data_IF_352157803781
#
_entry.id   IF_352157803781
#
_cell.length_a   1.000
_cell.length_b   1.000
_cell.length_c   1.000
_cell.angle_alpha   90.00
_cell.angle_beta   90.00
_cell.angle_gamma   90.00
#
_symmetry.space_group_name_H-M   'P 1'
#
loop_
_entity.id
_entity.type
_entity.pdbx_description
1 polymer ?
#
# COMPACT_ATOMS: atom_id res chain seq x y z
N UNK A 1 -8.16 52.17 -7.16
CA UNK A 1 -9.71 51.71 -7.03
C UNK A 1 -9.55 50.92 -5.92
N UNK A 2 -8.63 50.05 -5.96
CA UNK A 2 -8.57 48.64 -4.18
C UNK A 2 -8.33 49.56 -3.15
N UNK A 3 -7.61 50.76 -3.14
CA UNK A 3 -7.44 51.27 -1.98
C UNK A 3 -8.49 52.57 -1.37
N UNK A 4 -9.08 52.62 -2.37
CA UNK A 4 -10.43 53.36 -2.17
C UNK A 4 -11.66 52.37 -1.10
N UNK A 5 -11.98 51.38 -2.12
CA UNK A 5 -12.98 50.28 -1.98
C UNK A 5 -12.55 50.01 -0.09
N UNK A 6 -11.03 49.08 -0.35
CA UNK A 6 -10.47 48.83 1.44
C UNK A 6 -11.12 49.67 2.72
N UNK A 7 -10.68 51.09 1.81
CA UNK A 7 -11.01 52.50 3.55
C UNK A 7 -12.26 52.53 3.45
N UNK A 8 -13.56 52.25 2.25
CA UNK A 8 -15.03 52.22 2.24
C UNK A 8 -15.13 50.83 3.50
N UNK A 9 -14.81 50.02 2.95
CA UNK A 9 -15.32 48.62 3.82
C UNK A 9 -15.00 48.87 4.93
N UNK A 10 -13.37 49.09 5.73
CA UNK A 10 -13.47 49.90 6.89
C UNK A 10 -14.26 50.46 8.05
N UNK A 11 -14.23 51.60 7.03
CA UNK A 11 -15.24 52.70 7.18
C UNK A 11 -16.85 52.01 7.62
N UNK A 12 -17.53 50.85 7.16
CA UNK A 12 -18.43 50.09 7.19
C UNK A 12 -18.84 49.30 8.21
N UNK A 13 -17.45 48.91 9.19
CA UNK A 13 -16.98 48.47 10.33
C UNK A 13 -16.68 46.85 9.35
N UNK A 14 -15.52 46.52 8.72
CA UNK A 14 -15.35 45.61 8.28
C UNK A 14 -15.58 44.27 7.41
N UNK A 15 -14.84 42.85 7.95
CA UNK A 15 -15.46 41.80 6.78
C UNK A 15 -16.63 41.47 8.10
N UNK A 16 -17.95 41.17 7.43
CA UNK A 16 -18.89 40.56 8.23
C UNK A 16 -18.83 39.07 8.22
N UNK A 17 -18.49 37.67 8.96
CA UNK A 17 -18.47 36.30 8.54
C UNK A 17 -19.77 35.79 9.12
N UNK A 18 -20.37 35.06 8.20
CA UNK A 18 -21.50 34.97 8.59
C UNK A 18 -21.15 32.89 8.18
N UNK A 19 -21.44 31.88 9.67
CA UNK A 19 -21.62 30.82 9.60
C UNK A 19 -23.32 30.75 9.62
N UNK A 20 -22.98 29.28 8.63
CA UNK A 20 -24.70 28.72 8.55
C UNK A 20 -24.52 27.57 9.51
N UNK A 21 -23.99 27.04 9.94
CA UNK A 21 -23.55 26.08 11.28
C UNK A 21 -22.22 25.94 11.80
N UNK A 22 -22.25 25.02 12.88
CA UNK A 22 -21.12 25.05 13.65
C UNK A 22 -20.29 24.29 13.41
N UNK A 23 -18.77 23.82 13.20
CA UNK A 23 -18.38 23.09 12.95
C UNK A 23 -18.42 22.15 14.04
N UNK A 24 -17.53 20.88 14.00
CA UNK A 24 -16.84 19.71 14.58
C UNK A 24 -16.43 20.01 15.74
N UNK A 25 -15.30 21.25 15.04
CA UNK A 25 -14.13 22.14 16.22
C UNK A 25 -14.36 23.14 16.67
N UNK A 26 -14.00 23.54 17.81
CA UNK A 26 -14.12 25.65 18.01
C UNK A 26 -12.99 25.49 17.75
N UNK A 27 -12.11 24.98 17.14
CA UNK A 27 -10.68 25.49 16.55
C UNK A 27 -10.95 25.83 14.95
N UNK A 28 -11.82 25.34 14.59
CA UNK A 28 -12.49 25.59 13.27
C UNK A 28 -13.23 26.31 12.88
N UNK A 29 -14.08 26.43 14.18
CA UNK A 29 -15.43 27.69 14.24
C UNK A 29 -14.11 29.30 14.80
N UNK A 30 -13.49 29.31 15.18
CA UNK A 30 -12.52 30.10 15.45
C UNK A 30 -11.86 30.35 14.06
N UNK A 31 -11.31 29.72 13.51
CA UNK A 31 -10.36 29.85 12.34
C UNK A 31 -11.68 30.53 11.00
N UNK A 32 -12.43 30.13 11.30
CA UNK A 32 -13.82 30.70 10.39
C UNK A 32 -14.17 32.61 10.85
N UNK A 33 -13.78 32.70 12.25
CA UNK A 33 -13.98 33.74 13.17
C UNK A 33 -13.04 34.55 12.63
N UNK A 34 -11.95 34.04 13.06
CA UNK A 34 -10.35 35.20 12.77
C UNK A 34 -10.29 35.02 11.07
N UNK A 35 -11.42 35.32 9.88
CA UNK A 35 -11.11 35.68 9.01
C UNK A 35 -11.85 37.25 8.98
N UNK A 36 -12.27 37.87 10.11
CA UNK A 36 -12.92 38.86 10.45
C UNK A 36 -11.58 39.88 11.10
N UNK A 37 -11.33 40.79 11.10
CA UNK A 37 -10.77 41.64 12.20
C UNK A 37 -9.05 41.46 12.17
N UNK A 38 -8.41 40.96 10.56
CA UNK A 38 -6.89 40.66 10.58
C UNK A 38 -6.51 42.29 10.94
N UNK A 39 -5.30 41.72 11.22
CA UNK A 39 -4.31 43.02 11.35
C UNK A 39 -5.01 44.19 12.01
N UNK A 40 -5.70 43.91 12.91
CA UNK A 40 -6.69 45.14 13.88
C UNK A 40 -7.31 46.01 12.92
N UNK A 41 -7.88 45.12 11.78
CA UNK A 41 -8.72 46.02 11.20
C UNK A 41 -10.37 45.94 11.76
N UNK A 42 -11.31 46.21 12.03
CA UNK A 42 -12.99 46.08 12.10
C UNK A 42 -13.28 45.15 11.29
N UNK A 43 -14.34 44.16 12.60
CA UNK A 43 -15.03 42.72 11.61
C UNK A 43 -16.09 42.31 12.81
N UNK A 44 -16.48 42.23 12.33
CA UNK A 44 -17.75 40.81 12.84
C UNK A 44 -18.17 39.51 12.62
N UNK A 45 -18.61 38.53 13.38
CA UNK A 45 -19.03 37.25 12.97
C UNK A 45 -19.81 37.11 13.22
N UNK A 46 -21.01 36.47 13.03
CA UNK A 46 -22.07 35.66 13.79
C UNK A 46 -22.45 34.20 13.27
N UNK A 47 -22.69 33.41 14.01
CA UNK A 47 -23.25 31.89 13.65
C UNK A 47 -24.90 31.43 14.06
N UNK A 48 -25.23 31.08 12.67
CA UNK A 48 -27.06 30.90 12.86
C UNK A 48 -27.06 29.13 12.67
N UNK A 49 -27.59 28.23 13.92
CA UNK A 49 -27.53 27.36 14.20
C UNK A 49 -28.92 26.43 14.06
N UNK A 50 -29.09 25.50 13.19
CA UNK A 50 -30.34 24.73 12.74
C UNK A 50 -30.03 23.54 13.68
N UNK A 51 -30.99 22.95 14.64
CA UNK A 51 -31.50 22.03 15.39
C UNK A 51 -31.26 20.52 14.60
N UNK A 52 -31.16 20.76 13.32
CA UNK A 52 -31.39 19.82 12.00
C UNK A 52 -29.54 19.42 11.82
N UNK A 53 -28.64 20.82 12.23
CA UNK A 53 -27.72 19.91 11.78
C UNK A 53 -26.64 18.99 12.96
N UNK A 54 -25.71 18.58 12.35
CA UNK A 54 -24.76 17.05 12.56
C UNK A 54 -24.81 16.87 13.95
N UNK A 55 -23.96 18.26 14.06
CA UNK A 55 -23.70 18.55 15.69
C UNK A 55 -24.84 18.23 16.85
N UNK A 56 -26.36 18.54 16.34
CA UNK A 56 -27.10 18.97 17.08
C UNK A 56 -27.53 17.85 17.09
N UNK A 57 -27.76 16.88 16.33
CA UNK A 57 -28.21 15.40 15.92
C UNK A 57 -27.55 14.38 16.62
N UNK A 58 -26.58 14.61 16.69
CA UNK A 58 -25.63 13.53 17.36
C UNK A 58 -25.51 13.77 19.23
N UNK A 59 -25.76 14.93 19.09
CA UNK A 59 -25.71 15.45 20.71
C UNK A 59 -26.93 16.16 21.19
N UNK A 60 -27.43 16.43 20.25
CA UNK A 60 -29.17 17.09 21.09
C UNK A 60 -29.70 16.16 21.29
N UNK A 61 -30.27 15.74 22.75
CA UNK A 61 -30.48 15.09 23.46
C UNK A 61 -32.26 15.05 23.14
N UNK A 62 -33.59 14.12 23.23
CA UNK A 62 -34.73 14.46 23.12
C UNK A 62 -35.16 15.01 23.84
N UNK A 63 -34.54 15.55 25.24
CA UNK A 63 -35.00 16.71 26.22
C UNK A 63 -34.75 17.89 25.58
N UNK A 64 -33.71 18.19 25.10
CA UNK A 64 -33.09 19.24 24.47
C UNK A 64 -34.22 19.77 23.43
N UNK A 65 -35.20 19.01 22.44
CA UNK A 65 -36.62 19.31 22.03
C UNK A 65 -37.63 19.14 22.61
N UNK A 66 -37.58 18.86 24.11
CA UNK A 66 -38.96 19.21 25.07
C UNK A 66 -38.23 20.38 25.50
N UNK A 67 -37.29 20.67 25.60
CA UNK A 67 -37.00 21.89 26.34
C UNK A 67 -37.58 23.17 25.64
N UNK A 68 -37.03 23.18 24.40
CA UNK A 68 -37.26 24.40 23.23
C UNK A 68 -38.75 23.88 22.86
N UNK A 69 -39.65 22.99 22.98
CA UNK A 69 -41.18 23.72 22.36
C UNK A 69 -41.40 23.74 23.74
N UNK A 70 -41.13 23.57 25.45
CA UNK A 70 -41.50 24.35 26.19
C UNK A 70 -41.00 26.16 26.41
N UNK A 71 -40.17 26.42 25.98
CA UNK A 71 -39.67 27.38 25.42
C UNK A 71 -40.88 28.84 24.66
N UNK A 72 -41.38 27.80 23.90
CA UNK A 72 -42.64 28.46 23.26
C UNK A 72 -42.00 28.46 21.72
N UNK A 73 -40.70 27.99 21.24
CA UNK A 73 -40.66 28.04 19.82
C UNK A 73 -41.80 27.69 18.53
N UNK A 74 -41.78 28.59 17.46
CA UNK A 74 -42.77 28.60 16.73
C UNK A 74 -41.46 28.52 15.28
N UNK A 75 -42.32 27.85 14.58
CA UNK A 75 -41.55 27.06 13.48
C UNK A 75 -40.90 29.40 12.57
N UNK A 76 -39.93 28.66 12.58
CA UNK A 76 -39.16 30.70 12.06
C UNK A 76 -38.62 31.45 12.92
N UNK A 77 -38.89 31.09 14.16
CA UNK A 77 -38.08 32.27 15.31
C UNK A 77 -36.79 31.89 15.23
N UNK A 78 -36.01 32.90 15.72
CA UNK A 78 -34.02 32.86 16.14
C UNK A 78 -34.42 32.94 18.03
N UNK A 79 -33.36 31.54 18.62
CA UNK A 79 -33.40 31.96 20.01
C UNK A 79 -32.04 32.29 19.92
N UNK A 80 -31.37 33.75 20.77
CA UNK A 80 -30.39 33.95 21.12
C UNK A 80 -30.53 33.74 22.80
N UNK A 81 -30.32 32.36 22.99
CA UNK A 81 -29.84 32.30 24.89
C UNK A 81 -28.68 31.34 25.06
N UNK A 82 -28.00 32.24 26.34
CA UNK A 82 -26.87 31.91 26.71
C UNK A 82 -26.94 30.54 27.15
N UNK A 83 -27.82 29.83 27.44
CA UNK A 83 -28.16 28.21 27.53
C UNK A 83 -27.80 27.32 26.27
N UNK A 84 -28.50 28.14 25.24
CA UNK A 84 -27.80 26.97 23.74
C UNK A 84 -26.77 27.24 23.63
N UNK A 85 -26.09 28.37 23.79
CA UNK A 85 -24.78 28.55 23.72
C UNK A 85 -23.85 27.49 24.25
N UNK A 86 -23.72 27.29 25.39
CA UNK A 86 -23.18 26.55 26.33
C UNK A 86 -23.66 25.06 26.20
N UNK A 87 -24.52 25.05 25.71
CA UNK A 87 -25.39 23.43 25.03
C UNK A 87 -24.84 23.05 24.04
N UNK A 88 -24.47 24.00 23.02
CA UNK A 88 -23.58 23.63 21.59
C UNK A 88 -21.87 23.48 21.96
N UNK A 89 -21.54 23.96 23.10
CA UNK A 89 -20.29 24.39 23.23
C UNK A 89 -19.44 22.43 23.98
N UNK A 90 -20.67 22.16 24.98
CA UNK A 90 -20.64 20.87 25.30
C UNK A 90 -20.63 19.95 24.44
N UNK A 91 -21.53 20.28 23.20
CA UNK A 91 -21.64 18.93 22.37
C UNK A 91 -20.04 19.16 21.47
N UNK A 92 -19.87 19.98 20.90
CA UNK A 92 -18.51 20.27 20.17
C UNK A 92 -17.31 19.54 21.16
N UNK A 93 -17.38 19.80 22.79
CA UNK A 93 -16.08 18.97 23.15
C UNK A 93 -16.24 17.63 23.34
N UNK A 94 -17.61 17.29 23.72
CA UNK A 94 -17.99 15.84 23.15
C UNK A 94 -17.30 15.05 21.98
N UNK A 95 -17.72 16.24 21.05
CA UNK A 95 -16.96 15.25 19.66
C UNK A 95 -15.68 15.81 19.41
N UNK A 96 -14.79 16.87 19.88
CA UNK A 96 -13.66 16.96 19.83
C UNK A 96 -13.03 15.57 20.67
N UNK A 97 -13.40 15.50 22.05
CA UNK A 97 -12.85 13.97 22.90
C UNK A 97 -12.68 13.03 22.11
N UNK A 98 -14.44 12.37 21.33
CA UNK A 98 -14.15 11.54 20.71
C UNK A 98 -13.77 11.19 19.70
N UNK A 99 -13.24 12.40 18.78
CA UNK A 99 -12.32 12.47 17.78
C UNK A 99 -10.82 11.88 18.17
N UNK A 100 -10.41 12.75 19.10
CA UNK A 100 -9.28 12.48 19.69
C UNK A 100 -9.00 10.71 20.19
N UNK A 101 -9.70 10.21 20.96
CA UNK A 101 -9.76 9.04 21.18
C UNK A 101 -9.63 8.21 20.03
N UNK A 102 -10.39 8.38 18.96
CA UNK A 102 -10.33 7.96 17.64
C UNK A 102 -8.95 7.81 16.98
N UNK A 103 -8.44 9.07 17.11
CA UNK A 103 -6.61 9.25 16.72
C UNK A 103 -6.07 8.97 17.48
N UNK A 104 -6.00 8.75 18.79
CA UNK A 104 -5.40 8.48 19.30
C UNK A 104 -5.53 7.16 19.86
N UNK A 105 -6.07 6.00 19.10
CA UNK A 105 -6.13 4.84 19.19
C UNK A 105 -5.79 4.08 17.77
N UNK A 106 -5.93 5.27 16.14
CA UNK A 106 -5.55 4.98 15.22
C UNK A 106 -3.63 4.94 15.39
N UNK A 107 -3.28 6.07 15.86
CA UNK A 107 -1.89 6.12 16.11
C UNK A 107 -1.26 5.16 17.08
N UNK A 108 -1.89 4.69 18.08
CA UNK A 108 -1.46 3.02 18.74
C UNK A 108 -0.97 1.95 17.53
N UNK A 109 -2.25 1.48 16.80
CA UNK A 109 -1.81 0.78 15.35
C UNK A 109 -1.05 0.82 14.60
N UNK A 110 -0.76 2.46 14.55
CA UNK A 110 0.36 3.18 13.41
C UNK A 110 1.93 3.22 13.90
N UNK A 111 1.69 2.85 15.19
CA UNK A 111 3.70 2.91 16.03
C UNK A 111 3.72 2.25 15.24
N UNK A 112 3.03 0.34 15.90
CA UNK A 112 3.55 -0.60 15.20
C UNK A 112 3.70 -0.69 13.82
N UNK A 113 3.30 -0.38 13.09
CA UNK A 113 3.30 -0.60 11.34
C UNK A 113 4.82 0.79 11.29
N UNK A 114 5.17 1.46 11.93
CA UNK A 114 5.89 2.44 11.66
C UNK A 114 7.20 2.06 11.96
N UNK A 115 7.62 1.38 13.57
CA UNK A 115 8.81 0.56 13.77
C UNK A 115 9.26 -0.26 12.69
N UNK A 116 8.31 -1.06 12.42
CA UNK A 116 8.82 -2.34 11.04
C UNK A 116 8.90 -1.35 9.80
N UNK A 117 8.29 -0.47 9.59
CA UNK A 117 8.68 0.64 8.06
C UNK A 117 10.16 0.78 8.93
N UNK A 118 10.15 1.74 9.74
CA UNK A 118 12.41 1.96 9.87
C UNK A 118 12.95 1.04 9.70
N UNK A 119 12.67 -0.36 10.14
CA UNK A 119 13.61 -1.63 10.00
C UNK A 119 13.72 -2.00 8.41
N UNK A 120 12.46 -2.12 7.51
CA UNK A 120 12.43 -2.41 6.15
C UNK A 120 13.48 -1.19 5.55
N UNK A 121 12.79 0.04 5.57
CA UNK A 121 13.69 0.94 4.73
C UNK A 121 15.07 1.36 5.07
N UNK A 122 15.59 1.06 6.43
CA UNK A 122 16.96 0.93 6.72
C UNK A 122 17.76 -0.42 6.06
N UNK A 123 17.05 -1.54 6.04
CA UNK A 123 17.62 -2.52 5.32
C UNK A 123 17.76 -2.36 3.79
N UNK A 124 16.61 -1.82 3.15
CA UNK A 124 16.70 -1.40 1.97
C UNK A 124 17.49 -0.02 1.61
N UNK A 125 18.16 0.81 2.13
CA UNK A 125 18.81 1.74 2.07
C UNK A 125 20.14 1.05 2.59
N UNK A 126 20.52 -0.13 3.21
CA UNK A 126 21.69 -0.50 3.27
C UNK A 126 22.18 -1.54 1.82
N UNK A 127 21.25 -1.63 1.22
CA UNK A 127 20.99 -2.53 -0.33
C UNK A 127 21.48 -1.40 -1.13
N UNK A 128 20.86 -0.30 -0.92
CA UNK A 128 21.20 0.86 -1.86
C UNK A 128 22.54 1.14 -2.05
N UNK A 129 23.36 1.60 -0.99
CA UNK A 129 24.48 2.02 -0.47
C UNK A 129 25.52 0.87 -0.75
N UNK A 130 24.65 -0.18 -0.84
CA UNK A 130 26.41 -1.30 -0.38
C UNK A 130 26.89 -1.24 -1.96
N UNK A 131 28.59 -1.76 -1.69
CA UNK A 131 29.51 -1.57 -2.59
C UNK A 131 28.92 -3.39 -3.03
N UNK A 132 29.08 -4.01 -2.01
CA UNK A 132 29.35 -5.67 -1.99
C UNK A 132 27.90 -6.31 -1.56
N UNK A 133 27.40 -6.02 -2.52
CA UNK A 133 25.68 -6.94 -2.55
C UNK A 133 25.81 -8.54 -2.37
N UNK A 134 27.00 -9.15 -2.65
CA UNK A 134 27.17 -10.48 -2.86
C UNK A 134 27.02 -11.29 -1.27
N UNK A 135 27.86 -10.31 -0.48
CA UNK A 135 27.99 -10.45 0.92
C UNK A 135 26.77 -10.48 1.34
N UNK A 136 26.06 -9.62 1.08
CA UNK A 136 24.25 -9.34 1.93
C UNK A 136 23.88 -10.64 1.50
N UNK A 137 24.16 -11.27 0.01
CA UNK A 137 23.22 -12.43 0.13
C UNK A 137 24.04 -13.82 0.48
N UNK A 138 25.34 -13.66 0.30
CA UNK A 138 25.91 -14.83 1.34
C UNK A 138 25.64 -14.97 2.38
N UNK A 139 25.16 -14.05 3.46
CA UNK A 139 25.01 -14.14 4.64
C UNK A 139 23.55 -14.54 4.69
N UNK A 140 22.55 -14.02 3.72
CA UNK A 140 20.64 -14.86 3.80
C UNK A 140 21.13 -16.36 2.79
N UNK A 141 22.05 -16.66 2.31
CA UNK A 141 22.08 -17.92 2.10
C UNK A 141 22.63 -18.83 3.16
N UNK A 142 23.27 -18.48 3.98
CA UNK A 142 23.63 -19.33 5.39
C UNK A 142 22.41 -19.32 6.23
N UNK A 143 21.83 -18.37 6.57
CA UNK A 143 20.73 -18.13 7.09
C UNK A 143 19.32 -19.13 6.80
N UNK A 144 19.20 -19.52 5.81
CA UNK A 144 18.14 -20.65 4.78
C UNK A 144 18.76 -21.53 5.11
N UNK A 145 20.32 -22.06 4.74
CA UNK A 145 20.85 -23.13 4.97
C UNK A 145 20.48 -23.39 6.32
N UNK A 146 20.69 -22.76 7.11
CA UNK A 146 20.87 -22.67 8.82
C UNK A 146 19.51 -23.98 9.27
N UNK A 147 18.52 -22.72 8.65
CA UNK A 147 16.43 -22.95 8.41
C UNK A 147 16.71 -24.25 7.79
N UNK A 148 17.09 -24.68 6.94
CA UNK A 148 16.97 -26.08 6.15
C UNK A 148 17.55 -27.14 7.28
N UNK A 149 18.41 -26.81 7.70
CA UNK A 149 18.96 -28.12 8.51
C UNK A 149 18.66 -28.16 9.60
N UNK A 150 17.66 -27.26 10.07
CA UNK A 150 16.57 -27.48 11.10
C UNK A 150 15.67 -28.47 11.15
N UNK A 151 14.68 -28.09 9.58
CA UNK A 151 13.95 -28.69 8.70
C UNK A 151 13.97 -30.19 8.58
N UNK A 152 15.75 -30.13 8.19
CA UNK A 152 16.22 -31.92 7.68
C UNK A 152 15.96 -32.87 8.98
N UNK A 153 16.75 -32.05 10.04
CA UNK A 153 17.28 -32.82 11.39
C UNK A 153 15.47 -33.21 11.65
N UNK A 154 14.54 -32.36 11.41
CA UNK A 154 13.16 -32.90 12.31
C UNK A 154 12.09 -33.84 10.61
N UNK A 155 12.86 -33.34 10.04
CA UNK A 155 12.47 -34.26 8.92
C UNK A 155 13.06 -36.31 9.20
N UNK A 156 14.16 -36.13 9.70
CA UNK A 156 14.78 -37.66 9.92
C UNK A 156 13.99 -38.09 11.22
N UNK A 157 13.69 -37.02 11.52
CA UNK A 157 13.23 -37.75 13.24
C UNK A 157 11.81 -38.00 13.38
N UNK A 158 10.66 -37.61 12.16
CA UNK A 158 9.79 -37.75 11.75
C UNK A 158 9.79 -37.85 10.08
N UNK A 159 9.88 -38.78 9.56
CA UNK A 159 9.35 -38.88 7.67
C UNK A 159 7.83 -38.46 7.00
N UNK A 160 7.39 -39.02 8.23
CA UNK A 160 5.99 -38.24 7.96
C UNK A 160 5.66 -36.77 7.09
N UNK A 161 6.39 -36.13 7.80
CA UNK A 161 6.77 -34.61 7.54
C UNK A 161 7.26 -34.14 6.53
N UNK A 162 6.60 -34.38 5.49
CA UNK A 162 7.26 -33.92 3.88
C UNK A 162 7.50 -32.44 3.73
N UNK A 163 7.45 -31.61 4.68
CA UNK A 163 7.85 -30.49 4.92
C UNK A 163 9.15 -29.59 4.65
N UNK A 164 9.94 -30.47 4.87
CA UNK A 164 11.76 -30.48 4.42
C UNK A 164 11.69 -30.30 3.29
N UNK A 165 11.28 -31.62 2.34
CA UNK A 165 11.35 -32.46 0.69
C UNK A 165 10.65 -30.96 -0.08
N UNK A 166 9.05 -30.58 0.22
CA UNK A 166 8.37 -29.58 -0.29
C UNK A 166 9.36 -27.86 -0.46
N UNK A 167 9.81 -27.56 1.07
CA UNK A 167 10.64 -26.75 1.18
C UNK A 167 11.94 -26.59 0.01
N UNK A 168 12.63 -27.58 0.14
CA UNK A 168 13.86 -27.76 -0.67
C UNK A 168 13.63 -27.50 -2.03
N UNK A 169 12.45 -28.48 -2.50
CA UNK A 169 12.28 -28.52 -4.06
C UNK A 169 11.72 -26.95 -4.51
N UNK A 170 10.82 -26.38 -3.47
CA UNK A 170 10.63 -24.57 -3.67
C UNK A 170 11.56 -24.08 -4.15
N UNK A 171 12.53 -23.65 -3.42
CA UNK A 171 14.01 -23.33 -2.98
C UNK A 171 15.01 -23.69 -4.39
N UNK A 172 15.14 -24.42 -4.56
CA UNK A 172 16.52 -24.94 -5.52
C UNK A 172 16.18 -26.03 -6.70
N UNK A 173 14.61 -26.04 -6.74
CA UNK A 173 13.91 -27.12 -7.57
C UNK A 173 14.27 -27.08 -9.58
N UNK A 174 14.92 -26.09 -9.41
CA UNK A 174 15.21 -25.42 -10.82
C UNK A 174 16.84 -25.60 -11.21
N UNK A 175 16.95 -25.67 -9.95
CA UNK A 175 18.45 -25.96 -10.28
C UNK A 175 18.98 -26.93 -9.90
N UNK A 176 18.59 -27.67 -9.64
CA UNK A 176 19.04 -29.29 -9.40
C UNK A 176 18.06 -30.02 -9.83
N UNK A 177 18.62 -31.16 -10.47
CA UNK A 177 17.59 -32.52 -10.50
C UNK A 177 17.23 -33.39 -9.64
N UNK A 178 15.95 -33.85 -9.89
CA UNK A 178 15.11 -34.67 -9.11
C UNK A 178 16.22 -36.02 -7.91
N UNK A 179 17.21 -36.10 -8.74
CA UNK A 179 17.86 -37.44 -8.12
C UNK A 179 19.02 -36.76 -7.60
N UNK A 180 19.51 -35.54 -7.78
CA UNK A 180 20.68 -34.13 -6.73
C UNK A 180 19.19 -34.26 -5.57
N UNK A 181 18.59 -34.18 -5.32
CA UNK A 181 17.24 -33.65 -4.33
C UNK A 181 16.94 -34.89 -3.66
N UNK A 182 17.15 -35.85 -4.16
CA UNK A 182 17.11 -36.78 -3.58
C UNK A 182 18.49 -37.21 -2.80
N UNK A 183 19.37 -37.08 -3.26
CA UNK A 183 20.76 -37.31 -2.63
C UNK A 183 20.75 -36.12 -1.54
N UNK A 184 20.66 -35.21 -1.90
CA UNK A 184 20.47 -34.00 -0.65
C UNK A 184 19.92 -33.69 0.60
N UNK A 185 18.57 -34.63 0.25
CA UNK A 185 17.67 -35.45 1.55
C UNK A 185 18.53 -36.55 2.45
N UNK A 186 19.19 -37.29 1.71
CA UNK A 186 20.36 -38.43 2.78
C UNK A 186 21.77 -37.94 2.69
N UNK A 187 22.66 -37.27 2.48
CA UNK A 187 23.91 -36.64 2.91
C UNK A 187 23.79 -36.30 3.92
N UNK A 188 25.25 -35.90 4.67
CA UNK A 188 25.48 -35.31 6.34
C UNK A 188 25.08 -33.84 6.46
N UNK A 189 24.91 -33.01 7.37
CA UNK A 189 24.41 -31.88 7.23
C UNK A 189 25.75 -30.97 6.67
N UNK A 190 26.72 -31.23 6.93
CA UNK A 190 28.10 -30.40 6.78
C UNK A 190 28.16 -30.67 4.52
N UNK A 191 28.21 -31.95 4.15
CA UNK A 191 28.25 -32.28 2.81
C UNK A 191 26.58 -31.23 2.18
N UNK A 192 25.78 -31.25 2.99
CA UNK A 192 24.39 -30.36 2.19
C UNK A 192 24.98 -28.95 2.34
N UNK A 193 25.58 -28.34 3.20
CA UNK A 193 25.50 -26.86 3.63
C UNK A 193 26.59 -26.46 2.19
N UNK A 194 27.74 -27.21 1.80
CA UNK A 194 28.36 -27.02 0.71
C UNK A 194 27.87 -27.48 -0.21
N UNK A 195 26.88 -28.54 -0.73
CA UNK A 195 26.74 -28.51 -2.34
C UNK A 195 26.09 -27.62 -2.30
N UNK A 196 25.14 -26.90 -1.31
CA UNK A 196 23.90 -25.65 -1.57
C UNK A 196 25.10 -24.39 -1.94
N UNK A 197 26.28 -23.65 -0.79
CA UNK A 197 27.13 -23.23 -1.29
C UNK A 197 27.65 -23.50 -2.65
N UNK A 198 28.26 -24.27 -3.01
CA UNK A 198 29.22 -24.68 -4.47
C UNK A 198 27.99 -23.84 -5.67
N UNK A 199 26.43 -25.18 -5.70
CA UNK A 199 25.71 -24.36 -6.89
C UNK A 199 25.67 -23.00 -6.81
N UNK A 200 25.50 -22.22 -5.55
CA UNK A 200 25.17 -21.25 -5.65
C UNK A 200 26.20 -20.31 -6.42
N UNK A 201 27.40 -20.62 -5.76
CA UNK A 201 28.53 -20.08 -6.69
C UNK A 201 28.47 -20.03 -8.00
N UNK A 202 28.49 -21.34 -8.10
CA UNK A 202 28.71 -21.81 -9.59
C UNK A 202 27.42 -20.73 -9.91
N UNK A 203 26.46 -20.82 -10.17
CA UNK A 203 25.05 -20.06 -10.67
C UNK A 203 26.02 -18.48 -10.28
N UNK A 204 26.62 -17.75 -9.49
CA UNK A 204 26.92 -16.63 -9.67
C UNK A 204 28.09 -16.43 -10.70
N UNK A 205 28.86 -17.27 -10.66
CA UNK A 205 29.65 -17.26 -11.66
C UNK A 205 29.69 -17.11 -12.71
N UNK A 206 28.53 -18.22 -13.27
CA UNK A 206 27.99 -18.30 -14.61
C UNK A 206 27.26 -16.96 -15.34
N UNK A 207 26.86 -15.93 -14.16
CA UNK A 207 26.30 -14.99 -14.43
C UNK A 207 27.53 -13.57 -14.42
N UNK A 208 28.28 -13.99 -13.77
CA UNK A 208 29.57 -13.26 -13.77
C UNK A 208 29.98 -13.14 -15.24
N UNK A 209 30.31 -14.07 -15.85
CA UNK A 209 31.14 -14.37 -16.99
C UNK A 209 30.51 -13.88 -18.04
N UNK A 210 29.26 -13.60 -18.36
CA UNK A 210 28.20 -13.52 -19.29
C UNK A 210 28.21 -11.63 -19.22
N UNK A 211 27.94 -11.39 -18.32
CA UNK A 211 27.67 -9.92 -17.68
C UNK A 211 28.78 -8.95 -17.28
N UNK A 212 29.88 -9.47 -16.80
CA UNK A 212 30.85 -8.61 -16.17
C UNK A 212 29.97 -8.63 -14.44
N UNK A 213 31.18 -8.44 -13.12
CA UNK A 213 30.92 -8.38 -11.91
C UNK A 213 29.94 -7.11 -11.63
N UNK A 214 30.73 -5.64 -12.26
CA UNK A 214 29.72 -4.90 -11.56
C UNK A 214 28.51 -4.57 -12.37
N UNK A 215 28.00 -5.34 -13.85
CA UNK A 215 26.58 -5.44 -14.30
C UNK A 215 25.83 -6.83 -13.19
N UNK A 216 26.71 -7.98 -13.22
CA UNK A 216 25.86 -9.28 -12.10
C UNK A 216 25.83 -8.14 -10.59
N UNK A 217 26.38 -7.64 -9.82
CA UNK A 217 26.02 -6.77 -8.52
C UNK A 217 24.73 -5.99 -8.85
N UNK A 218 24.96 -5.34 -10.06
CA UNK A 218 24.08 -4.33 -10.04
C UNK A 218 22.30 -5.05 -10.51
N UNK A 219 22.28 -6.27 -11.19
CA UNK A 219 21.50 -6.85 -11.54
C UNK A 219 20.49 -7.53 -9.77
N UNK A 220 21.82 -8.45 -9.49
CA UNK A 220 21.11 -8.66 -7.81
C UNK A 220 20.73 -7.78 -7.08
N UNK A 221 21.68 -6.08 -6.89
CA UNK A 221 20.81 -5.07 -5.97
C UNK A 221 19.34 -4.97 -6.60
N UNK A 222 18.92 -4.79 -7.72
CA UNK A 222 17.93 -4.48 -8.43
C UNK A 222 16.53 -5.60 -8.21
N UNK A 223 17.28 -7.00 -8.06
CA UNK A 223 16.12 -8.02 -7.76
C UNK A 223 16.02 -8.05 -6.18
N UNK A 224 17.05 -8.14 -6.03
CA UNK A 224 16.92 -7.59 -3.91
C UNK A 224 15.93 -6.44 -3.51
N UNK A 225 15.75 -5.39 -4.14
CA UNK A 225 14.99 -4.20 -3.90
C UNK A 225 14.10 -4.52 -4.71
N UNK A 226 13.44 -5.30 -5.57
CA UNK A 226 12.31 -5.50 -5.61
C UNK A 226 11.44 -6.55 -4.67
N UNK A 227 12.46 -7.92 -4.24
CA UNK A 227 12.06 -8.39 -3.62
C UNK A 227 11.12 -7.38 -2.27
N UNK A 228 12.21 -6.76 -1.39
CA UNK A 228 11.86 -5.92 -0.68
C UNK A 228 10.59 -5.13 -0.91
N UNK A 229 10.66 -4.49 -1.84
CA UNK A 229 9.37 -4.11 -2.13
C UNK A 229 7.98 -4.56 -2.30
N UNK A 230 8.30 -5.74 -2.99
CA UNK A 230 7.06 -6.92 -3.48
C UNK A 230 6.01 -6.92 -1.82
N UNK A 231 7.00 -7.80 -1.18
CA UNK A 231 7.11 -8.45 0.27
C UNK A 231 6.34 -7.51 0.89
N UNK A 232 7.39 -6.62 1.28
CA UNK A 232 6.55 -5.17 1.83
C UNK A 232 5.15 -4.59 1.93
N UNK A 233 4.90 -4.45 0.31
CA UNK A 233 3.23 -4.33 0.15
C UNK A 233 2.60 -5.27 -0.12
N UNK A 234 3.14 -6.27 0.19
CA UNK A 234 1.90 -7.59 0.31
C UNK A 234 1.50 -7.50 1.91
N UNK A 235 2.39 -7.35 2.91
CA UNK A 235 2.60 -7.08 4.19
C UNK A 235 2.08 -6.08 4.98
N UNK A 236 1.58 -5.11 3.97
CA UNK A 236 1.12 -3.80 4.32
C UNK A 236 -0.39 -3.88 3.76
N UNK A 237 -0.74 -5.09 3.19
CA UNK A 237 -2.40 -5.36 2.64
C UNK A 237 -2.62 -6.10 3.26
N UNK A 238 -1.85 -7.20 4.42
CA UNK A 238 -2.10 -8.24 5.08
C UNK A 238 -2.06 -7.17 7.05
N UNK A 239 -1.35 -6.40 7.01
CA UNK A 239 -1.56 -5.33 8.37
C UNK A 239 -2.83 -4.79 8.43
N UNK A 240 -3.11 -4.08 7.34
CA UNK A 240 -4.47 -3.44 6.76
C UNK A 240 -6.13 -4.73 7.04
N UNK A 241 -5.85 -5.62 6.34
CA UNK A 241 -6.93 -6.58 6.56
C UNK A 241 -6.72 -6.60 8.42
N UNK A 242 -5.82 -7.56 8.61
CA UNK A 242 -5.62 -7.88 10.38
C UNK A 242 -6.11 -6.69 11.04
N UNK A 243 -5.99 -5.12 11.02
CA UNK A 243 -6.69 -4.13 11.46
C UNK A 243 -8.04 -4.15 11.18
N UNK A 244 -8.75 -4.48 10.28
CA UNK A 244 -10.14 -4.25 10.11
C UNK A 244 -11.08 -5.49 10.63
N UNK A 245 -10.13 -6.22 10.89
CA UNK A 245 -11.07 -8.01 11.69
C UNK A 245 -10.77 -7.75 13.42
N UNK A 246 -9.50 -7.21 13.68
CA UNK A 246 -9.07 -7.01 15.01
C UNK A 246 -9.87 -6.82 15.91
N UNK A 247 -10.61 -5.86 15.89
CA UNK A 247 -11.89 -5.38 16.52
C UNK A 247 -12.83 -6.23 17.11
N UNK A 248 -13.15 -7.23 16.22
CA UNK A 248 -14.07 -8.93 16.81
C UNK A 248 -13.67 -9.51 17.74
N UNK A 249 -12.26 -9.72 18.14
CA UNK A 249 -11.38 -10.30 19.50
C UNK A 249 -11.84 -9.42 20.70
N UNK A 250 -12.03 -8.58 20.52
CA UNK A 250 -13.23 -7.99 21.99
C UNK A 250 -14.35 -8.37 22.76
N UNK A 251 -14.96 -9.39 21.79
CA UNK A 251 -15.95 -10.69 22.23
C UNK A 251 -15.27 -11.03 22.81
N UNK A 252 -14.50 -11.71 22.71
CA UNK A 252 -13.59 -12.92 23.38
C UNK A 252 -13.17 -11.95 24.70
N UNK A 253 -13.31 -10.98 25.10
CA UNK A 253 -12.41 -10.07 26.57
C UNK A 253 -10.93 -9.95 26.66
N UNK A 254 -10.66 -10.14 25.20
CA UNK A 254 -8.94 -9.64 24.94
C UNK A 254 -8.74 -8.36 24.42
N UNK A 255 -7.77 -7.87 24.72
CA UNK A 255 -7.22 -6.72 23.89
C UNK A 255 -7.54 -6.36 22.51
N UNK A 256 -7.76 -5.61 21.91
CA UNK A 256 -7.60 -5.84 20.16
C UNK A 256 -6.28 -5.32 19.95
N UNK A 257 -5.49 -4.46 20.55
CA UNK A 257 -4.22 -3.81 20.60
C UNK A 257 -3.23 -4.96 20.73
N UNK A 258 -2.99 -5.34 21.89
CA UNK A 258 -2.16 -6.56 22.12
C UNK A 258 -2.54 -7.59 21.56
N UNK A 259 -3.46 -7.87 20.90
CA UNK A 259 -4.12 -9.24 19.47
C UNK A 259 -2.97 -8.57 18.65
N UNK A 260 -3.59 -7.14 18.21
CA UNK A 260 -2.82 -7.06 17.00
C UNK A 260 -1.15 -7.28 16.79
N UNK A 261 -1.00 -6.06 17.94
CA UNK A 261 0.72 -6.21 18.08
C UNK A 261 1.63 -7.63 18.21
N UNK A 262 1.03 -8.54 18.54
CA UNK A 262 1.58 -10.16 18.64
C UNK A 262 1.18 -11.02 17.22
N UNK A 263 0.16 -10.49 16.43
CA UNK A 263 -0.02 -10.96 15.36
C UNK A 263 0.68 -10.02 14.42
N UNK A 264 0.99 -9.04 14.38
CA UNK A 264 1.56 -8.42 13.53
C UNK A 264 3.55 -8.56 13.39
N UNK A 265 3.42 -8.93 14.97
CA UNK A 265 4.94 -9.35 15.14
C UNK A 265 5.35 -10.78 14.18
N UNK A 266 4.27 -11.65 14.15
CA UNK A 266 4.48 -12.81 14.08
C UNK A 266 4.17 -12.94 12.14
N UNK A 267 3.43 -11.94 11.89
CA UNK A 267 3.43 -11.71 10.40
C UNK A 267 4.36 -10.94 9.92
N UNK A 268 5.44 -10.08 10.86
CA UNK A 268 6.35 -9.33 10.45
C UNK A 268 8.06 -10.24 10.29
N UNK A 269 7.72 -11.52 11.37
CA UNK A 269 8.85 -12.79 11.26
C UNK A 269 8.91 -13.70 10.11
N UNK A 270 7.52 -13.41 10.18
CA UNK A 270 7.07 -14.15 8.21
C UNK A 270 7.60 -13.65 7.46
N UNK A 271 7.25 -11.97 6.84
CA UNK A 271 7.37 -11.22 6.30
C UNK A 271 9.27 -12.04 6.14
N UNK A 272 10.23 -11.57 7.08
CA UNK A 272 11.47 -11.41 7.12
C UNK A 272 12.31 -12.91 6.34
N UNK A 273 11.99 -13.70 6.95
CA UNK A 273 12.17 -14.94 6.46
C UNK A 273 11.59 -15.16 4.89
N UNK A 274 10.49 -14.53 4.44
CA UNK A 274 10.06 -15.17 2.98
C UNK A 274 10.70 -14.05 2.46
N UNK A 275 11.08 -13.02 2.38
CA UNK A 275 11.81 -11.99 1.94
C UNK A 275 13.33 -13.22 1.46
N UNK A 276 13.71 -13.35 2.59
CA UNK A 276 14.99 -14.42 2.86
C UNK A 276 14.76 -15.32 1.59
N UNK A 277 14.03 -16.06 1.31
CA UNK A 277 13.81 -17.62 1.09
C UNK A 277 13.01 -16.90 -0.39
N UNK A 278 12.46 -15.86 -0.94
CA UNK A 278 12.24 -15.36 -2.26
C UNK A 278 13.34 -14.83 -2.97
N UNK A 279 14.37 -14.29 -2.19
CA UNK A 279 15.80 -13.87 -2.64
C UNK A 279 16.48 -14.50 -3.40
N UNK A 280 17.04 -15.99 -2.41
CA UNK A 280 17.63 -16.81 -2.61
C UNK A 280 17.31 -17.83 -3.65
N UNK A 281 15.55 -18.10 -3.44
CA UNK A 281 15.39 -18.69 -4.60
C UNK A 281 15.32 -18.36 -6.14
N UNK A 282 14.96 -16.72 -6.26
CA UNK A 282 15.42 -15.97 -7.36
C UNK A 282 16.78 -16.17 -7.54
N UNK A 283 17.68 -16.05 -6.76
CA UNK A 283 18.88 -15.84 -7.19
C UNK A 283 19.71 -17.08 -7.76
N UNK A 284 19.49 -18.32 -6.91
CA UNK A 284 19.97 -20.10 -7.08
C UNK A 284 19.30 -20.29 -8.37
N UNK A 285 18.42 -19.90 -9.11
CA UNK A 285 17.18 -20.48 -10.45
C UNK A 285 17.59 -19.02 -11.30
N UNK A 286 18.41 -18.26 -11.01
CA UNK A 286 18.33 -17.19 -12.37
C UNK A 286 19.46 -17.64 -13.32
N UNK A 287 18.86 -17.73 -14.57
CA UNK A 287 20.15 -18.33 -15.55
C UNK A 287 19.79 -17.15 -16.63
N UNK A 288 21.22 -17.03 -16.87
CA UNK A 288 21.12 -16.22 -18.36
C UNK A 288 20.73 -16.65 -19.69
N UNK A 289 19.73 -16.14 -20.19
CA UNK A 289 19.68 -16.27 -21.85
C UNK A 289 20.25 -15.73 -22.55
N UNK A 290 20.91 -16.07 -23.63
CA UNK A 290 21.50 -15.10 -24.44
C UNK A 290 20.29 -15.21 -25.70
N UNK A 291 20.10 -14.09 -25.92
CA UNK A 291 18.87 -14.01 -27.00
C UNK A 291 20.40 -14.38 -28.56
N UNK A 292 20.26 -15.38 -29.16
CA UNK A 292 20.94 -15.31 -30.31
C UNK A 292 20.81 -13.84 -31.33
N UNK A 293 21.25 -13.31 -31.65
CA UNK A 293 20.84 -12.08 -32.68
C UNK A 293 20.93 -12.95 -33.95
N UNK A 294 19.41 -13.05 -33.95
CA UNK A 294 19.03 -13.16 -35.30
C UNK A 294 18.90 -11.71 -35.54
N UNK A 295 19.38 -11.28 -36.55
CA UNK A 295 19.06 -9.74 -37.31
C UNK A 295 17.34 -10.13 -37.66
N UNK A 296 16.67 -9.08 -36.92
CA UNK A 296 15.05 -8.77 -37.36
C UNK A 296 14.62 -7.51 -36.38
N UNK A 297 14.67 -6.42 -36.75
CA UNK A 297 14.17 -5.31 -36.80
C UNK A 297 13.33 -5.48 -35.59
N UNK A 298 14.44 -4.15 -34.75
CA UNK A 298 13.32 -3.64 -33.45
C UNK A 298 12.02 -3.39 -34.11
N UNK A 299 11.32 -3.94 -34.10
CA UNK A 299 9.59 -3.77 -34.27
C UNK A 299 8.77 -4.50 -32.82
N UNK A 300 8.62 -3.62 -31.95
CA UNK A 300 7.45 -4.01 -30.57
C UNK A 300 7.30 -5.38 -30.90
N UNK A 301 7.16 -5.87 -29.57
CA UNK A 301 6.68 -7.03 -29.68
C UNK A 301 4.78 -6.64 -28.88
N UNK A 302 4.11 -7.03 -30.42
CA UNK A 302 2.62 -6.96 -30.45
C UNK A 302 2.37 -8.42 -30.34
N UNK A 303 1.77 -8.68 -29.29
CA UNK A 303 1.30 -10.24 -29.38
C UNK A 303 0.38 -10.59 -30.33
N UNK A 304 0.86 -11.64 -31.54
CA UNK A 304 0.98 -12.06 -32.22
C UNK A 304 -1.26 -12.04 -32.61
N UNK A 305 -1.95 -11.15 -33.12
CA UNK A 305 -2.92 -11.09 -33.30
C UNK A 305 -2.48 -11.09 -35.05
N UNK A 306 -3.41 -12.13 -35.65
CA UNK A 306 -2.47 -12.16 -36.81
C UNK A 306 -3.51 -10.82 -37.39
N UNK A 307 -3.16 -10.01 -37.59
CA UNK A 307 -3.87 -8.83 -38.90
C UNK A 307 -3.01 -9.43 -40.28
N UNK A 308 -4.28 -10.22 -40.41
CA UNK A 308 -4.21 -10.79 -42.26
C UNK A 308 -3.77 -9.92 -42.84
N UNK A 309 -2.34 -10.02 -43.56
CA UNK A 309 -1.70 -9.36 -44.71
C UNK A 309 -2.85 -9.18 -45.58
N UNK A 310 -4.35 -9.41 -45.72
CA UNK A 310 -5.50 -9.27 -46.56
C UNK A 310 -5.53 -7.70 -46.84
N UNK A 311 -4.88 -7.39 -47.98
CA UNK A 311 -5.40 -6.19 -49.00
C UNK A 311 -6.57 -5.45 -48.61
N UNK A 312 -7.65 -6.32 -48.30
CA UNK A 312 -8.93 -6.00 -48.28
C UNK A 312 -9.39 -5.54 -47.03
N UNK A 313 -8.28 -5.41 -45.86
CA UNK A 313 -8.49 -5.06 -44.77
C UNK A 313 -8.62 -3.59 -44.82
N UNK A 314 -9.62 -2.94 -43.60
CA UNK A 314 -10.07 -1.61 -42.87
C UNK A 314 -8.60 -0.73 -43.03
N UNK A 315 -8.00 -0.90 -42.08
CA UNK A 315 -6.68 -0.75 -41.87
C UNK A 315 -5.83 -0.44 -42.95
N UNK A 316 -5.47 -1.18 -43.68
CA UNK A 316 -4.26 -1.42 -44.93
C UNK A 316 -5.22 -0.33 -46.18
N UNK A 317 -6.73 -0.11 -46.59
CA UNK A 317 -7.01 0.76 -47.01
C UNK A 317 -6.92 1.97 -46.76
N UNK A 318 -7.19 2.38 -45.42
CA UNK A 318 -7.79 3.95 -45.22
C UNK A 318 -6.40 4.19 -44.28
N UNK A 319 -5.07 4.10 -44.39
CA UNK A 319 -4.17 4.36 -43.54
C UNK A 319 -4.15 5.81 -43.39
N UNK A 320 -4.75 6.33 -43.49
CA UNK A 320 -4.66 8.18 -42.92
C UNK A 320 -5.86 8.92 -42.82
N UNK A 321 -6.91 8.04 -42.63
CA UNK A 321 -8.51 8.34 -42.80
C UNK A 321 -8.88 7.59 -41.13
N UNK A 322 -9.39 8.67 -40.28
CA UNK A 322 -10.58 8.40 -39.28
C UNK A 322 -12.02 7.06 -40.07
N UNK A 323 -11.38 5.60 -39.38
CA UNK A 323 -12.21 4.91 -39.42
C UNK A 323 -14.00 4.77 -38.56
N UNK A 324 -15.31 4.52 -38.72
CA UNK A 324 -15.90 4.50 -38.16
C UNK A 324 -16.11 3.41 -37.44
N UNK A 325 -16.19 2.92 -35.98
CA UNK A 325 -16.72 2.51 -35.23
C UNK A 325 -17.55 1.01 -35.76
N UNK A 326 -18.10 1.69 -36.16
CA UNK A 326 -19.33 0.70 -37.02
C UNK A 326 -19.23 0.16 -38.48
N UNK A 327 -18.27 0.82 -38.82
CA UNK A 327 -17.59 -0.04 -40.04
C UNK A 327 -17.51 -1.13 -40.64
N UNK A 328 -17.65 -2.14 -41.35
CA UNK A 328 -17.40 -3.36 -41.89
C UNK A 328 -16.53 -3.83 -42.67
N UNK A 329 -15.37 -4.49 -41.95
CA UNK A 329 -14.17 -4.53 -42.67
C UNK A 329 -14.15 -6.01 -43.69
N UNK A 330 -14.75 -5.58 -44.72
CA UNK A 330 -14.35 -6.38 -45.91
C UNK A 330 -13.62 -7.81 -45.74
N UNK A 331 -12.15 -7.72 -45.28
CA UNK A 331 -11.82 -8.78 -44.51
C UNK A 331 -11.96 -10.17 -44.13
N UNK A 332 -13.02 -9.56 -43.07
CA UNK A 332 -13.20 -10.29 -41.64
C UNK A 332 -14.94 -10.14 -41.25
N UNK A 333 -15.42 -9.44 -42.38
CA UNK A 333 -17.08 -9.07 -42.35
C UNK A 333 -17.48 -9.01 -40.68
N UNK A 334 -16.55 -8.05 -40.21
CA UNK A 334 -16.86 -7.71 -38.34
C UNK A 334 -16.72 -6.26 -38.68
N UNK A 335 -17.63 -5.67 -37.58
CA UNK A 335 -17.64 -4.34 -37.16
C UNK A 335 -15.97 -3.75 -36.85
N UNK A 336 -15.27 -2.82 -37.44
CA UNK A 336 -14.27 -2.01 -36.78
C UNK A 336 -13.73 -1.72 -35.58
N UNK A 337 -15.12 -2.01 -34.31
CA UNK A 337 -14.49 -2.29 -33.26
C UNK A 337 -14.31 -3.87 -32.70
N UNK A 338 -14.81 -4.75 -33.65
CA UNK A 338 -14.88 -6.04 -32.89
C UNK A 338 -13.60 -6.94 -34.37
N UNK A 339 -12.98 -6.46 -34.67
CA UNK A 339 -12.36 -6.56 -35.38
C UNK A 339 -10.63 -5.80 -35.00
N UNK A 340 -10.14 -4.73 -36.11
CA UNK A 340 -9.07 -4.52 -36.15
C UNK A 340 -9.07 -3.22 -34.99
N UNK A 341 -10.00 -2.40 -34.83
CA UNK A 341 -10.22 -1.67 -33.45
C UNK A 341 -10.38 -1.79 -32.22
N UNK A 342 -10.59 -3.34 -31.96
CA UNK A 342 -10.91 -3.65 -30.60
C UNK A 342 -9.50 -3.31 -29.57
N UNK A 343 -8.58 -2.98 -30.25
CA UNK A 343 -7.01 -2.86 -29.63
C UNK A 343 -6.93 -1.30 -28.97
N UNK A 344 -7.63 -0.09 -29.88
CA UNK A 344 -7.21 1.36 -29.47
C UNK A 344 -8.44 1.99 -28.73
#
# INVERSE_FOLDING_TARGET
ELKKEKKKIKSLGGLFVIGTERMESRRVDNQARGRSGRQGDEGNSIFYVSLDDDLMRIFGSDSMNNILQKLGLKDGESIDHPWINKALERAQQKVEARNFDIRKTLLKFDNVLNDQRHVIFSQRNNVINSKEIFNISDVFLSEIIENLLDLKNKYLANPKINEFSNQLKSIVGKSFDEKEIENLIQIKNEEFEEKIKEKFKQKRNERIKYLDESQAQKIEKRIFLQTIDLNWKSHLQYLEQLRQVIGLRSYGQRDPLIEYKKEAFNLYENLLNKLKTDLITILINLTVIQKKDENTDSTLIRKNINISNNPKCLLLQKKDQKISRNERCEATGKKFKQCCGALQ
#
